data_IF_782472293517
#
_entry.id   IF_782472293517
#
_cell.length_a   1.000
_cell.length_b   1.000
_cell.length_c   1.000
_cell.angle_alpha   90.00
_cell.angle_beta   90.00
_cell.angle_gamma   90.00
#
_symmetry.space_group_name_H-M   'P 1'
#
loop_
_entity.id
_entity.type
_entity.pdbx_description
1 polymer ?
#
# COMPACT_ATOMS: atom_id res chain seq x y z
N UNK A 1 -3.04 2.39 11.45
CA UNK A 1 -1.59 2.49 10.93
C UNK A 1 -0.25 1.44 11.11
N UNK A 2 0.80 2.09 10.26
CA UNK A 2 1.93 1.05 10.75
C UNK A 2 2.43 2.20 11.88
N UNK A 3 2.35 3.13 12.04
CA UNK A 3 3.09 3.61 13.45
C UNK A 3 2.84 3.18 14.72
N UNK A 4 0.88 2.95 14.51
CA UNK A 4 0.54 2.73 15.82
C UNK A 4 0.59 1.30 15.93
N UNK A 5 1.09 0.35 15.01
CA UNK A 5 1.90 -1.35 15.12
C UNK A 5 3.01 -1.26 15.60
N UNK A 6 3.70 -0.01 15.41
CA UNK A 6 5.16 -0.10 15.66
C UNK A 6 5.03 0.36 16.98
N UNK A 7 4.19 0.85 17.70
CA UNK A 7 3.97 1.25 19.26
C UNK A 7 3.40 0.22 20.11
N UNK A 8 2.66 -0.28 19.18
CA UNK A 8 1.77 -1.35 20.28
C UNK A 8 2.33 -2.64 19.96
N UNK A 9 3.14 -3.23 19.13
CA UNK A 9 3.39 -4.17 19.45
C UNK A 9 4.15 -5.34 20.19
N UNK A 10 5.60 -3.84 20.25
CA UNK A 10 6.36 -4.52 20.81
C UNK A 10 6.19 -4.27 22.46
N UNK A 11 5.08 -3.81 22.99
CA UNK A 11 4.46 -3.95 24.25
C UNK A 11 3.27 -4.64 24.33
N UNK A 12 3.12 -5.82 23.39
CA UNK A 12 1.93 -6.84 23.79
C UNK A 12 1.48 -7.42 24.82
N UNK A 13 2.85 -7.69 25.67
CA UNK A 13 2.54 -8.29 26.71
C UNK A 13 1.66 -7.52 27.70
N UNK A 14 2.08 -5.97 27.78
CA UNK A 14 0.97 -4.91 28.55
C UNK A 14 -0.32 -4.93 28.69
N UNK A 15 -0.66 -5.34 27.47
CA UNK A 15 -2.30 -6.02 26.59
C UNK A 15 -2.49 -7.15 27.21
N UNK A 16 -2.57 -7.53 28.48
CA UNK A 16 -3.09 -8.91 29.30
C UNK A 16 -4.18 -9.57 28.74
N UNK A 17 -4.59 -9.94 28.10
CA UNK A 17 -6.69 -10.10 27.87
C UNK A 17 -6.82 -9.38 26.60
N UNK A 18 -6.23 -8.54 26.14
CA UNK A 18 -6.66 -8.27 24.93
C UNK A 18 -5.99 -9.12 23.91
N UNK A 19 -7.02 -9.55 22.98
CA UNK A 19 -6.36 -9.83 21.68
C UNK A 19 -5.82 -9.13 20.50
N UNK A 20 -4.55 -8.91 20.19
CA UNK A 20 -4.30 -8.18 19.02
C UNK A 20 -4.49 -9.07 17.87
N UNK A 21 -4.95 -9.12 16.70
CA UNK A 21 -4.66 -9.82 15.49
C UNK A 21 -3.60 -9.36 14.45
N UNK A 22 -2.71 -8.91 14.96
CA UNK A 22 -1.39 -8.95 13.80
C UNK A 22 -0.61 -10.35 14.66
N UNK A 23 0.68 -10.66 13.65
CA UNK A 23 1.64 -11.30 13.78
C UNK A 23 2.62 -10.63 15.39
N UNK A 24 3.84 -11.28 15.37
CA UNK A 24 4.62 -10.47 16.40
C UNK A 24 5.57 -9.73 15.91
N UNK A 25 6.40 -8.92 16.65
CA UNK A 25 6.52 -7.73 16.16
C UNK A 25 8.01 -7.57 15.19
N UNK A 26 8.66 -8.79 15.38
CA UNK A 26 9.39 -9.37 14.60
C UNK A 26 9.41 -9.48 13.07
N UNK A 27 8.08 -10.45 13.18
CA UNK A 27 7.49 -10.67 11.46
C UNK A 27 6.72 -9.65 11.12
N UNK A 28 6.57 -8.45 11.69
CA UNK A 28 5.85 -7.61 11.21
C UNK A 28 6.81 -6.72 11.31
N UNK A 29 8.33 -6.34 11.30
CA UNK A 29 9.45 -6.03 11.18
C UNK A 29 9.72 -6.24 9.73
N UNK A 30 9.49 -7.67 9.58
CA UNK A 30 10.33 -7.97 8.42
C UNK A 30 9.49 -7.97 6.84
N UNK A 31 8.12 -7.90 7.02
CA UNK A 31 7.27 -7.23 5.82
C UNK A 31 7.54 -6.06 5.76
N UNK A 32 7.98 -5.10 6.74
CA UNK A 32 8.30 -3.64 6.14
C UNK A 32 9.81 -3.00 5.86
N UNK A 33 10.22 -3.84 5.62
CA UNK A 33 11.86 -3.71 5.21
C UNK A 33 11.82 -4.46 3.68
N UNK A 34 11.53 -3.77 2.93
CA UNK A 34 11.38 -3.41 1.34
C UNK A 34 12.79 -4.56 0.89
N UNK A 35 14.03 -4.61 1.18
CA UNK A 35 14.99 -5.55 0.56
C UNK A 35 14.72 -6.62 0.78
N UNK A 36 14.38 -7.70 2.17
CA UNK A 36 13.49 -8.75 2.66
C UNK A 36 12.70 -8.71 1.73
N UNK A 37 12.00 -8.23 1.56
CA UNK A 37 10.55 -8.60 0.92
C UNK A 37 11.00 -8.36 -0.47
N UNK A 38 11.66 -7.94 -1.09
CA UNK A 38 12.12 -7.89 -2.50
C UNK A 38 12.72 -9.34 -2.88
N UNK A 39 13.84 -9.83 -2.03
CA UNK A 39 14.42 -11.18 -2.14
C UNK A 39 13.18 -12.23 -2.03
N UNK A 40 12.72 -12.41 -0.83
CA UNK A 40 11.38 -13.26 -0.79
C UNK A 40 10.24 -13.15 -1.84
N UNK A 41 10.18 -12.05 -2.63
CA UNK A 41 9.51 -11.71 -3.40
C UNK A 41 9.97 -12.56 -5.18
N UNK A 42 11.19 -12.44 -5.35
CA UNK A 42 13.01 -13.41 -6.03
C UNK A 42 12.49 -14.92 -6.15
N UNK A 43 12.16 -15.54 -4.43
CA UNK A 43 12.22 -16.92 -4.45
C UNK A 43 10.93 -17.57 -4.48
N UNK A 44 9.32 -16.39 -4.78
CA UNK A 44 8.18 -16.90 -5.25
C UNK A 44 7.97 -16.72 -6.76
N UNK A 45 8.84 -16.03 -7.95
CA UNK A 45 8.94 -15.84 -8.59
C UNK A 45 7.72 -14.74 -9.21
N UNK A 46 7.89 -13.50 -8.00
CA UNK A 46 7.45 -12.87 -8.32
C UNK A 46 8.67 -11.64 -8.71
N UNK A 47 8.12 -11.18 -10.55
CA UNK A 47 9.34 -9.62 -10.36
C UNK A 47 9.23 -8.62 -9.51
N UNK A 48 10.58 -8.06 -9.50
CA UNK A 48 11.26 -7.31 -8.44
C UNK A 48 11.86 -6.16 -9.38
N UNK A 49 11.86 -5.08 -9.46
CA UNK A 49 12.25 -3.36 -10.00
C UNK A 49 14.19 -4.01 -10.19
N UNK A 50 14.83 -3.53 -11.14
CA UNK A 50 16.08 -3.22 -10.89
C UNK A 50 16.51 -2.60 -9.64
N UNK A 51 17.17 -2.57 -8.47
CA UNK A 51 17.56 -2.19 -7.33
C UNK A 51 18.47 -2.56 -6.38
N UNK A 52 19.33 -1.64 -6.09
CA UNK A 52 20.41 -1.95 -5.11
C UNK A 52 20.53 -0.88 -3.36
N UNK A 53 20.92 -1.56 -2.60
CA UNK A 53 20.36 -0.64 -1.32
C UNK A 53 21.87 0.17 -0.85
N UNK A 54 21.99 0.97 -0.41
CA UNK A 54 22.92 2.04 -0.48
C UNK A 54 22.78 2.27 1.16
N UNK A 55 24.11 1.82 1.78
CA UNK A 55 24.12 2.15 3.16
C UNK A 55 24.84 3.68 3.32
N UNK A 56 24.81 4.59 2.73
CA UNK A 56 25.41 6.18 2.90
C UNK A 56 25.51 6.46 1.37
N UNK A 57 25.41 8.04 1.85
CA UNK A 57 25.69 9.18 0.66
C UNK A 57 26.72 9.04 0.21
N UNK A 58 27.83 8.29 0.48
CA UNK A 58 29.17 8.77 -0.22
C UNK A 58 29.07 7.18 -1.22
N UNK A 59 28.52 6.07 -1.20
CA UNK A 59 28.20 4.97 -1.50
C UNK A 59 27.18 5.19 -2.91
N UNK A 60 26.10 6.15 -2.39
CA UNK A 60 25.10 6.57 -3.10
C UNK A 60 25.71 7.38 -4.58
N UNK A 61 27.19 8.41 -4.31
CA UNK A 61 27.13 9.07 -5.49
C UNK A 61 28.22 8.38 -6.46
N UNK A 62 28.79 7.06 -5.61
CA UNK A 62 29.83 6.11 -6.20
C UNK A 62 28.83 5.40 -7.46
N UNK A 63 27.85 4.54 -6.91
CA UNK A 63 27.45 3.65 -7.71
C UNK A 63 26.23 4.32 -8.14
N UNK A 64 25.20 5.33 -7.84
CA UNK A 64 24.26 5.53 -8.82
C UNK A 64 24.04 6.14 -10.26
N UNK A 65 25.66 7.02 -10.46
CA UNK A 65 25.79 7.20 -11.67
C UNK A 65 25.96 6.11 -12.99
N UNK A 66 25.95 4.86 -12.18
CA UNK A 66 25.92 3.32 -12.82
C UNK A 66 24.58 2.85 -13.21
N UNK A 67 24.05 3.28 -12.42
CA UNK A 67 22.44 2.86 -13.03
C UNK A 67 21.68 3.46 -13.80
N UNK A 68 21.04 2.77 -14.67
CA UNK A 68 20.07 3.11 -16.13
C UNK A 68 18.75 4.27 -15.09
N UNK A 69 18.52 5.56 -15.82
CA UNK A 69 17.26 6.68 -15.62
C UNK A 69 16.76 5.47 -15.86
N UNK A 70 14.95 6.29 -15.76
CA UNK A 70 14.46 6.68 -14.49
C UNK A 70 14.43 5.97 -13.34
N UNK A 71 15.14 6.47 -11.93
CA UNK A 71 15.30 5.85 -10.58
C UNK A 71 13.83 6.45 -9.94
N UNK A 72 14.09 5.83 -8.73
CA UNK A 72 13.18 6.19 -7.58
C UNK A 72 13.88 5.44 -6.40
N UNK A 73 14.32 6.61 -5.47
CA UNK A 73 15.33 6.58 -4.32
C UNK A 73 13.90 6.58 -2.79
N UNK A 74 13.96 5.85 -2.32
CA UNK A 74 12.97 5.73 -0.71
C UNK A 74 14.16 4.96 0.39
N UNK A 75 13.56 5.64 1.00
CA UNK A 75 13.86 4.74 2.29
C UNK A 75 13.92 3.00 2.37
N UNK A 76 14.38 2.11 3.38
CA UNK A 76 14.37 1.11 3.23
C UNK A 76 13.26 0.78 3.95
N UNK A 77 13.33 1.11 5.50
CA UNK A 77 11.76 1.49 5.70
C UNK A 77 11.02 2.91 5.85
N UNK A 78 9.76 2.22 5.86
CA UNK A 78 8.91 3.90 5.69
C UNK A 78 8.93 4.68 7.19
N UNK A 79 9.35 4.08 7.90
CA UNK A 79 9.75 5.23 8.88
C UNK A 79 10.97 5.12 9.48
N UNK A 80 11.75 5.63 9.19
CA UNK A 80 13.26 6.00 9.01
C UNK A 80 13.69 6.55 10.66
N UNK A 81 14.66 6.12 11.35
CA UNK A 81 14.57 6.92 12.88
C UNK A 81 14.75 6.05 14.38
N UNK A 82 15.63 6.29 15.50
CA UNK A 82 15.28 5.93 16.67
C UNK A 82 14.05 6.28 17.10
N UNK A 83 13.41 5.62 17.97
CA UNK A 83 11.75 6.26 18.98
C UNK A 83 11.86 7.76 19.41
N UNK A 84 12.97 8.41 19.79
CA UNK A 84 13.35 9.94 19.56
C UNK A 84 12.89 10.40 18.80
N UNK A 85 13.38 10.03 17.18
CA UNK A 85 13.53 10.70 15.88
C UNK A 85 12.78 10.19 14.77
N UNK A 86 11.66 9.41 14.64
CA UNK A 86 10.87 9.18 13.62
C UNK A 86 10.50 10.20 12.90
N UNK A 87 11.64 10.72 11.59
CA UNK A 87 11.17 11.25 10.16
C UNK A 87 10.65 10.33 9.06
N UNK A 88 9.74 10.70 8.61
CA UNK A 88 9.24 10.37 7.22
C UNK A 88 9.36 10.48 6.32
N UNK A 89 10.56 10.35 5.23
CA UNK A 89 11.01 10.62 4.19
C UNK A 89 10.08 9.98 3.29
N UNK A 90 10.11 11.11 2.49
CA UNK A 90 9.01 10.88 0.61
C UNK A 90 10.42 10.19 -0.04
N UNK A 91 9.66 9.62 -1.21
CA UNK A 91 9.93 9.23 -2.21
C UNK A 91 10.64 10.17 -3.22
N UNK A 92 11.67 10.51 -3.50
CA UNK A 92 12.35 11.09 -4.78
C UNK A 92 12.47 10.36 -6.00
N UNK A 93 11.83 10.56 -7.22
CA UNK A 93 12.02 10.78 -8.45
C UNK A 93 13.13 11.06 -8.79
N UNK A 94 13.85 10.57 -9.84
CA UNK A 94 15.20 10.68 -10.52
C UNK A 94 15.45 10.32 -11.46
N UNK A 95 15.40 11.63 -12.56
CA UNK A 95 15.04 11.62 -14.19
C UNK A 95 16.93 11.49 -14.58
N UNK A 96 17.52 11.73 -14.63
CA UNK A 96 19.05 12.17 -14.85
C UNK A 96 19.98 12.55 -13.65
N UNK A 97 21.40 12.71 -14.13
CA UNK A 97 22.20 12.74 -13.10
C UNK A 97 22.28 14.13 -12.24
N UNK A 98 21.30 15.13 -12.72
CA UNK A 98 21.08 16.44 -12.06
C UNK A 98 19.89 16.70 -11.15
N UNK A 99 19.01 15.89 -11.29
CA UNK A 99 18.02 15.69 -10.31
C UNK A 99 18.72 14.54 -9.34
N UNK A 100 19.55 13.47 -9.64
CA UNK A 100 20.00 12.40 -8.81
C UNK A 100 20.95 13.37 -7.60
N UNK A 101 21.70 14.15 -7.99
CA UNK A 101 22.52 14.99 -7.32
C UNK A 101 21.91 16.18 -6.16
N UNK A 102 20.54 16.76 -6.81
CA UNK A 102 20.02 17.41 -5.52
C UNK A 102 19.02 16.06 -4.89
N UNK A 103 18.49 15.31 -5.53
CA UNK A 103 17.63 14.07 -4.18
C UNK A 103 19.11 13.67 -3.45
N UNK A 104 20.01 13.66 -4.05
CA UNK A 104 21.17 12.84 -2.90
C UNK A 104 21.34 14.20 -1.47
N UNK A 105 21.14 15.48 -1.98
CA UNK A 105 21.42 16.38 -0.94
C UNK A 105 20.26 16.68 -0.15
N UNK A 106 18.84 16.16 -0.59
CA UNK A 106 17.98 16.53 0.14
C UNK A 106 17.93 15.36 1.09
N UNK A 107 18.54 13.88 1.35
CA UNK A 107 17.98 13.16 1.80
C UNK A 107 19.11 12.62 3.28
N UNK A 108 18.64 13.25 4.18
CA UNK A 108 18.92 13.05 5.04
C UNK A 108 19.79 11.74 5.71
N UNK A 109 21.28 12.32 6.13
CA UNK A 109 22.04 10.98 6.34
C UNK A 109 21.17 9.91 7.46
N UNK A 110 20.23 10.09 8.32
CA UNK A 110 18.89 9.28 8.90
C UNK A 110 18.35 8.52 8.45
N UNK A 111 18.00 9.14 7.44
CA UNK A 111 17.39 7.68 6.07
C UNK A 111 17.94 6.87 5.59
N UNK A 112 18.95 6.80 5.88
CA UNK A 112 20.29 5.52 5.16
C UNK A 112 19.74 4.37 6.04
N UNK A 113 20.02 3.25 5.55
CA UNK A 113 20.05 2.68 4.18
C UNK A 113 18.57 3.28 3.22
N UNK A 114 19.16 3.83 1.71
CA UNK A 114 18.04 3.78 1.11
C UNK A 114 18.12 3.08 -0.45
N UNK A 115 16.85 2.61 -0.47
CA UNK A 115 16.61 1.71 -1.67
C UNK A 115 16.60 3.04 -3.18
N UNK A 116 17.45 2.49 -4.48
CA UNK A 116 17.66 3.21 -5.50
C UNK A 116 16.76 2.15 -6.18
N UNK A 117 16.02 2.21 -6.93
CA UNK A 117 15.17 1.28 -7.53
C UNK A 117 14.92 1.80 -9.13
N UNK A 118 14.80 1.12 -10.10
CA UNK A 118 14.52 1.22 -11.09
C UNK A 118 12.68 1.83 -11.64
N UNK A 119 12.66 2.41 -12.08
CA UNK A 119 11.00 3.46 -12.11
C UNK A 119 9.87 2.47 -12.55
N UNK A 120 9.44 1.84 -12.70
CA UNK A 120 8.17 0.86 -12.79
C UNK A 120 6.95 1.94 -13.57
N UNK A 121 6.93 2.40 -14.69
CA UNK A 121 5.81 3.00 -15.23
C UNK A 121 4.81 2.26 -15.66
N UNK A 122 3.35 2.75 -15.33
CA UNK A 122 2.42 2.12 -15.21
C UNK A 122 1.55 2.06 -14.22
N UNK A 123 -0.07 1.74 -13.91
CA UNK A 123 -0.79 1.23 -12.72
C UNK A 123 -0.64 0.94 -11.79
N UNK A 124 -0.74 1.23 -10.65
CA UNK A 124 -0.96 0.91 -9.27
C UNK A 124 -1.97 -0.64 -9.38
N UNK A 125 -1.62 -1.93 -8.92
CA UNK A 125 -2.41 -2.49 -8.59
C UNK A 125 -2.30 -2.95 -6.89
N UNK A 126 -3.49 -3.48 -6.16
CA UNK A 126 -3.30 -4.07 -4.89
C UNK A 126 -4.01 -5.45 -4.90
N UNK A 127 -3.27 -6.11 -4.21
CA UNK A 127 -3.75 -7.84 -3.81
C UNK A 127 -3.91 -7.70 -2.39
N UNK A 128 -5.25 -7.32 -1.78
CA UNK A 128 -5.73 -7.92 -0.45
C UNK A 128 -5.73 -8.71 0.09
N UNK A 129 -5.43 -9.36 1.08
CA UNK A 129 -5.78 -10.62 1.74
C UNK A 129 -5.74 -10.62 3.62
N UNK A 130 -6.24 -11.73 3.26
CA UNK A 130 -6.45 -12.17 5.26
C UNK A 130 -5.90 -13.44 4.94
N UNK A 131 -5.03 -13.13 6.03
CA UNK A 131 -4.29 -15.12 6.12
C UNK A 131 -4.76 -15.32 7.82
N UNK A 132 -5.26 -16.33 7.89
CA UNK A 132 -5.08 -17.09 9.11
C UNK A 132 -4.28 -18.88 8.78
N UNK A 133 -3.43 -18.90 9.42
CA UNK A 133 -2.75 -20.43 9.43
C UNK A 133 -2.53 -20.67 8.24
N UNK A 134 -1.47 -19.59 7.79
CA UNK A 134 -0.84 -19.98 6.51
C UNK A 134 -1.95 -19.86 5.25
N UNK A 135 -3.57 -19.76 5.22
CA UNK A 135 -4.07 -20.03 4.37
C UNK A 135 -4.91 -18.56 3.92
N UNK A 136 -5.30 -17.88 2.58
CA UNK A 136 -5.83 -16.86 2.40
C UNK A 136 -7.62 -16.91 3.31
N UNK A 137 -7.78 -16.18 4.32
CA UNK A 137 -9.69 -16.39 4.31
C UNK A 137 -10.52 -15.55 3.38
N UNK A 138 -9.56 -14.55 3.32
CA UNK A 138 -10.41 -13.30 1.66
C UNK A 138 -9.23 -12.97 1.02
N UNK A 139 -10.02 -13.03 -0.30
CA UNK A 139 -9.09 -12.02 -1.43
C UNK A 139 -9.51 -11.31 -1.98
N UNK A 140 -9.12 -10.06 -2.29
CA UNK A 140 -9.75 -9.13 -2.77
C UNK A 140 -8.51 -8.25 -3.69
N UNK A 141 -9.05 -7.74 -5.25
CA UNK A 141 -7.87 -6.77 -5.99
C UNK A 141 -8.73 -5.49 -6.29
N UNK A 142 -7.66 -4.74 -6.19
CA UNK A 142 -7.87 -3.27 -7.10
C UNK A 142 -7.08 -2.41 -7.69
N UNK A 143 -7.75 -1.83 -8.77
CA UNK A 143 -6.47 -0.95 -9.44
C UNK A 143 -6.48 0.57 -9.35
N UNK A 144 -5.62 1.00 -9.17
CA UNK A 144 -5.32 2.59 -8.97
C UNK A 144 -5.88 3.28 -10.76
N UNK A 145 -6.48 4.28 -10.30
CA UNK A 145 -6.76 4.71 -11.57
C UNK A 145 -6.22 6.76 -11.51
N UNK A 146 -6.49 7.00 -10.31
CA UNK A 146 -5.20 8.13 -10.21
C UNK A 146 -4.66 8.16 -8.41
N UNK A 147 -3.67 8.66 -8.56
CA UNK A 147 -2.51 8.94 -7.25
C UNK A 147 -2.38 10.36 -7.24
N UNK A 148 -2.06 10.57 -5.52
CA UNK A 148 -1.40 11.83 -5.26
C UNK A 148 0.08 11.81 -4.35
N UNK A 149 0.48 12.22 -4.73
CA UNK A 149 0.88 13.39 -6.44
C UNK A 149 0.60 12.48 -7.46
N UNK A 150 0.21 12.88 -8.57
CA UNK A 150 0.18 12.22 -9.72
C UNK A 150 0.95 11.44 -10.49
N UNK A 151 2.54 11.66 -9.61
CA UNK A 151 4.01 10.39 -10.50
C UNK A 151 3.96 9.08 -9.36
N UNK A 152 3.10 8.84 -8.47
CA UNK A 152 2.87 8.07 -7.59
C UNK A 152 2.68 8.15 -6.28
N UNK A 153 1.56 7.53 -5.63
CA UNK A 153 1.52 7.77 -3.90
C UNK A 153 0.23 6.73 -3.59
N UNK A 154 -0.58 7.66 -2.98
CA UNK A 154 -2.18 7.27 -2.49
C UNK A 154 -2.85 6.93 -3.29
N UNK A 155 -3.89 6.34 -3.10
CA UNK A 155 -4.69 5.83 -4.38
C UNK A 155 -6.05 7.45 -4.57
N UNK A 156 -6.60 7.73 -4.71
CA UNK A 156 -7.85 9.23 -5.23
C UNK A 156 -8.56 8.22 -5.78
N UNK A 157 -8.45 7.80 -7.00
CA UNK A 157 -9.76 6.83 -7.62
C UNK A 157 -9.14 5.34 -7.63
N UNK A 158 -9.96 4.73 -7.42
CA UNK A 158 -9.62 2.92 -8.24
C UNK A 158 -10.62 2.61 -8.63
N UNK A 159 -10.20 1.29 -8.97
CA UNK A 159 -11.79 0.66 -9.20
C UNK A 159 -11.05 -0.93 -8.73
N UNK A 160 -12.17 -1.78 -8.28
CA UNK A 160 -11.98 -3.34 -7.81
C UNK A 160 -12.05 -4.02 -9.50
N UNK A 161 -11.44 -4.59 -9.31
CA UNK A 161 -10.93 -5.78 -10.45
C UNK A 161 -10.93 -7.41 -10.22
N UNK A 162 -10.94 -8.05 -11.35
CA UNK A 162 -10.76 -9.43 -10.62
C UNK A 162 -9.48 -9.39 -10.40
N UNK A 163 -8.95 -10.38 -9.58
CA UNK A 163 -7.37 -10.99 -9.18
C UNK A 163 -6.99 -11.99 -10.45
N UNK A 164 -5.70 -11.41 -11.18
CA UNK A 164 -5.55 -12.59 -12.04
C UNK A 164 -5.04 -13.74 -10.89
N UNK A 165 -5.35 -14.81 -11.24
CA UNK A 165 -5.48 -16.68 -10.36
C UNK A 165 -3.55 -16.20 -10.10
N UNK A 166 -2.75 -16.41 -10.87
CA UNK A 166 -1.31 -16.44 -10.55
C UNK A 166 -0.80 -15.10 -9.78
N UNK A 167 -1.28 -14.14 -9.86
CA UNK A 167 -0.81 -13.23 -9.09
C UNK A 167 -1.04 -13.37 -7.98
N UNK A 168 -2.43 -13.90 -7.61
CA UNK A 168 -3.19 -14.04 -6.33
C UNK A 168 -2.16 -15.40 -5.45
N UNK A 169 -1.68 -16.38 -6.12
CA UNK A 169 -1.31 -17.87 -5.28
C UNK A 169 -0.22 -17.29 -5.07
N UNK A 170 1.02 -16.14 -6.14
CA UNK A 170 2.63 -16.04 -5.35
C UNK A 170 2.06 -14.74 -4.32
N UNK A 171 1.08 -13.99 -4.25
CA UNK A 171 0.87 -13.23 -3.24
C UNK A 171 0.70 -13.68 -1.93
N UNK A 172 0.10 -15.18 -1.98
CA UNK A 172 -0.41 -15.65 -0.91
C UNK A 172 0.94 -16.50 -0.34
N UNK A 173 1.82 -16.99 -1.51
CA UNK A 173 3.11 -17.61 -1.38
C UNK A 173 4.49 -16.79 -0.67
N UNK A 174 4.23 -15.37 -0.92
CA UNK A 174 4.96 -14.58 -0.53
C UNK A 174 4.64 -14.09 0.82
N UNK A 175 3.53 -14.00 1.19
CA UNK A 175 2.99 -14.06 2.66
C UNK A 175 3.06 -15.32 3.42
N UNK A 176 3.34 -16.31 3.08
CA UNK A 176 3.25 -17.51 3.79
C UNK A 176 5.02 -17.44 4.16
N UNK A 177 5.71 -16.75 3.20
CA UNK A 177 7.34 -17.02 3.40
C UNK A 177 7.64 -15.99 4.93
N UNK A 178 6.82 -15.47 5.28
CA UNK A 178 6.99 -14.36 6.05
C UNK A 178 6.06 -15.18 7.57
N UNK A 179 5.25 -16.29 7.44
CA UNK A 179 5.01 -16.36 8.73
C UNK A 179 3.43 -15.68 8.87
N UNK A 180 2.78 -15.01 7.81
CA UNK A 180 1.97 -13.77 8.01
C UNK A 180 0.79 -14.06 8.03
N UNK A 181 -0.11 -13.58 9.42
CA UNK A 181 -0.98 -13.69 10.33
C UNK A 181 -1.86 -12.39 9.89
N UNK A 182 -3.01 -12.29 9.63
CA UNK A 182 -4.10 -10.96 9.79
C UNK A 182 -3.87 -10.15 8.09
N UNK A 183 -4.43 -9.13 8.23
CA UNK A 183 -4.74 -8.87 7.12
C UNK A 183 -3.45 -8.32 6.39
N UNK A 184 -2.99 -7.88 5.36
CA UNK A 184 -2.01 -7.11 4.32
C UNK A 184 -2.55 -7.10 3.12
N UNK A 185 -1.79 -6.11 2.58
CA UNK A 185 -1.56 -5.64 1.18
C UNK A 185 -0.19 -5.50 0.67
N UNK A 186 -0.63 -6.53 -0.55
CA UNK A 186 0.74 -6.33 -1.32
C UNK A 186 0.38 -5.64 -2.44
N UNK A 187 1.28 -4.87 -2.74
CA UNK A 187 1.50 -3.51 -3.68
C UNK A 187 2.37 -4.03 -4.76
N UNK A 188 1.70 -3.72 -6.41
CA UNK A 188 2.08 -3.95 -7.80
C UNK A 188 2.26 -2.98 -8.34
N UNK A 189 2.99 -2.55 -8.97
CA UNK A 189 2.93 -2.02 -10.63
C UNK A 189 3.05 -2.50 -11.68
N UNK A 190 2.05 -2.41 -12.36
CA UNK A 190 2.12 -2.91 -13.82
C UNK A 190 3.05 -2.44 -15.08
N UNK A 191 3.89 -2.76 -15.24
CA UNK A 191 4.68 -2.14 -16.52
C UNK A 191 3.77 -1.82 -17.58
N UNK A 192 3.81 -0.78 -18.27
CA UNK A 192 3.56 -0.43 -19.55
C UNK A 192 3.90 -0.98 -20.66
N UNK A 193 5.07 -1.36 -20.66
CA UNK A 193 5.88 -1.82 -21.43
C UNK A 193 6.05 -3.35 -21.69
N UNK A 194 5.64 -4.33 -20.90
CA UNK A 194 5.60 -5.10 -20.89
C UNK A 194 4.38 -6.07 -20.17
N UNK A 195 3.46 -4.88 -19.13
CA UNK A 195 2.35 -5.87 -19.08
C UNK A 195 2.15 -6.75 -17.93
N UNK A 196 3.97 -6.72 -16.86
CA UNK A 196 4.12 -7.30 -16.16
C UNK A 196 4.49 -7.03 -14.81
N UNK A 197 3.25 -7.63 -13.45
CA UNK A 197 3.29 -6.66 -12.14
C UNK A 197 4.81 -6.79 -11.54
N UNK A 198 5.43 -5.91 -11.25
CA UNK A 198 6.55 -5.71 -10.36
C UNK A 198 5.66 -5.57 -9.08
N UNK A 199 6.62 -6.16 -7.49
CA UNK A 199 6.25 -5.49 -6.75
C UNK A 199 7.04 -4.43 -5.98
N UNK A 200 6.23 -3.92 -5.31
CA UNK A 200 6.67 -2.52 -4.44
C UNK A 200 6.73 -2.47 -3.27
N UNK A 201 6.14 -3.01 -2.10
CA UNK A 201 6.08 -2.98 -0.92
C UNK A 201 4.87 -4.14 -0.52
N UNK A 202 4.90 -4.68 0.75
CA UNK A 202 3.52 -5.20 1.52
C UNK A 202 3.38 -4.46 2.94
N UNK A 203 2.12 -3.92 2.91
CA UNK A 203 1.53 -3.41 3.96
C UNK A 203 0.86 -4.32 4.99
N UNK A 204 1.29 -4.50 6.21
CA UNK A 204 0.65 -5.20 7.05
C UNK A 204 -0.52 -4.97 7.68
N UNK A 205 -1.17 -4.06 7.47
CA UNK A 205 -2.33 -3.67 7.92
C UNK A 205 -2.99 -2.94 6.95
N UNK A 206 -4.40 -2.54 7.93
CA UNK A 206 -5.53 -2.15 6.93
C UNK A 206 -4.88 -1.36 6.23
N UNK A 207 -5.29 -0.77 5.23
CA UNK A 207 -5.07 0.48 3.81
C UNK A 207 -6.29 1.50 4.09
N UNK A 208 -5.09 2.26 2.62
CA UNK A 208 -6.58 3.97 3.00
C UNK A 208 -7.75 3.76 2.06
N UNK A 209 -7.40 2.41 1.04
CA UNK A 209 -8.77 2.39 0.05
C UNK A 209 -9.44 1.08 0.75
N UNK A 210 -9.71 0.72 2.02
CA UNK A 210 -10.25 -0.09 2.32
C UNK A 210 -11.45 -0.03 2.20
N UNK A 211 -12.79 0.96 2.39
CA UNK A 211 -13.83 1.09 2.06
C UNK A 211 -14.15 0.64 0.63
N UNK A 212 -13.53 0.86 -0.22
CA UNK A 212 -13.74 0.11 -1.46
C UNK A 212 -13.88 -1.52 -1.84
N UNK A 213 -13.22 -2.29 -0.84
CA UNK A 213 -13.30 -3.43 -0.82
C UNK A 213 -14.59 -4.00 0.29
N UNK A 214 -14.90 -3.20 1.20
CA UNK A 214 -16.43 -3.46 2.01
C UNK A 214 -17.65 -3.44 0.82
N UNK A 215 -17.15 -2.03 0.03
CA UNK A 215 -18.57 -1.69 -1.18
C UNK A 215 -18.65 -2.61 -2.20
N UNK A 216 -17.79 -3.56 -2.41
CA UNK A 216 -17.08 -4.28 -3.04
C UNK A 216 -17.89 -5.91 -3.11
N UNK A 217 -18.13 -6.14 -1.28
CA UNK A 217 -18.64 -6.80 -0.92
C UNK A 217 -17.46 -7.81 0.09
N UNK A 218 -16.27 -7.39 0.46
CA UNK A 218 -15.67 -7.82 1.60
C UNK A 218 -15.12 -7.10 3.03
N UNK A 219 -15.81 -7.20 3.53
CA UNK A 219 -15.61 -6.28 4.69
C UNK A 219 -14.37 -7.38 5.64
N UNK A 220 -13.54 -6.74 5.24
CA UNK A 220 -11.78 -7.23 6.02
C UNK A 220 -12.04 -6.98 7.51
N UNK A 221 -12.33 -5.91 7.99
CA UNK A 221 -12.31 -5.54 9.53
C UNK A 221 -13.84 -6.62 10.21
N UNK A 222 -14.57 -7.04 9.73
CA UNK A 222 -15.62 -8.31 10.11
C UNK A 222 -14.93 -9.47 10.02
N UNK A 223 -14.48 -9.95 8.77
CA UNK A 223 -13.64 -11.04 8.60
C UNK A 223 -12.42 -11.26 9.92
N UNK A 224 -11.75 -10.38 10.00
CA UNK A 224 -10.51 -10.02 11.04
C UNK A 224 -10.78 -10.85 12.00
N UNK A 225 -11.90 -9.75 12.28
CA UNK A 225 -12.42 -10.17 13.96
C UNK A 225 -13.35 -11.57 13.91
N UNK A 226 -13.98 -11.82 12.77
CA UNK A 226 -14.48 -13.16 13.28
C UNK A 226 -13.31 -14.32 13.15
N UNK A 227 -12.68 -14.09 12.64
CA UNK A 227 -11.11 -15.11 12.73
C UNK A 227 -10.43 -14.81 14.09
N UNK A 228 -10.25 -13.76 14.43
CA UNK A 228 -9.64 -13.48 15.68
C UNK A 228 -10.13 -14.18 16.71
N UNK A 229 -12.09 -13.88 17.27
CA UNK A 229 -12.94 -14.97 17.88
C UNK A 229 -12.67 -16.37 17.75
N UNK A 230 -12.58 -16.57 16.70
CA UNK A 230 -12.42 -17.82 16.39
C UNK A 230 -11.31 -19.05 16.74
N UNK A 231 -10.52 -18.17 16.56
CA UNK A 231 -9.12 -19.03 17.37
C UNK A 231 -8.87 -18.79 18.99
N UNK A 232 -9.67 -17.65 19.77
CA UNK A 232 -9.63 -17.61 20.80
C UNK A 232 -10.13 -19.22 21.95
N UNK A 233 -11.37 -19.73 21.08
CA UNK A 233 -12.24 -20.93 21.94
C UNK A 233 -10.94 -22.26 21.82
N UNK A 234 -10.27 -22.68 21.30
CA UNK A 234 -9.16 -23.28 21.21
C UNK A 234 -8.68 -23.67 22.49
N UNK A 235 -8.92 -22.80 23.66
CA UNK A 235 -8.41 -22.71 24.88
C UNK A 235 -9.28 -22.89 26.16
N UNK A 236 -10.77 -22.71 25.74
CA UNK A 236 -11.70 -22.77 26.58
C UNK A 236 -12.89 -24.60 26.32
N UNK A 237 -12.99 -24.95 27.64
CA UNK A 237 -13.73 -26.27 27.40
C UNK A 237 -14.58 -25.53 26.68
N UNK A 238 -15.16 -26.14 25.82
CA UNK A 238 -16.45 -25.88 25.04
C UNK A 238 -17.30 -26.68 25.94
N UNK A 239 -18.28 -25.28 26.22
CA UNK A 239 -19.75 -26.16 26.74
C UNK A 239 -20.98 -26.32 25.53
N UNK A 240 -20.04 -26.33 24.39
CA UNK A 240 -21.41 -26.50 23.35
C UNK A 240 -20.86 -27.90 23.01
N UNK A 241 -21.31 -28.87 22.47
CA UNK A 241 -21.77 -30.19 21.85
C UNK A 241 -21.74 -29.83 20.44
N UNK A 242 -21.28 -29.36 20.06
CA UNK A 242 -21.47 -29.11 18.65
C UNK A 242 -19.98 -28.92 17.84
N UNK A 243 -19.52 -29.53 16.82
CA UNK A 243 -18.70 -29.58 16.03
C UNK A 243 -17.69 -27.93 16.24
N UNK A 244 -16.36 -28.13 16.17
CA UNK A 244 -15.61 -26.80 16.46
C UNK A 244 -15.53 -26.14 15.06
N UNK A 245 -16.60 -25.38 14.67
CA UNK A 245 -16.58 -24.13 13.39
C UNK A 245 -15.23 -24.27 12.87
N UNK A 246 -15.21 -25.07 12.34
CA UNK A 246 -13.68 -24.42 11.20
C UNK A 246 -13.74 -23.11 10.22
N UNK A 247 -13.10 -22.43 10.44
CA UNK A 247 -12.78 -21.03 9.83
C UNK A 247 -13.93 -20.95 8.22
N UNK A 248 -14.79 -20.19 8.44
CA UNK A 248 -15.60 -19.79 7.57
C UNK A 248 -15.34 -20.03 5.94
N UNK A 249 -15.69 -20.01 5.14
CA UNK A 249 -15.53 -20.05 3.29
C UNK A 249 -14.58 -19.05 3.17
N UNK A 250 -13.88 -19.68 2.07
CA UNK A 250 -13.03 -18.05 1.49
C UNK A 250 -13.87 -17.30 0.99
N UNK A 251 -13.69 -15.92 1.40
CA UNK A 251 -14.20 -14.70 0.55
C UNK A 251 -13.64 -14.21 -0.78
N UNK A 252 -13.96 -14.59 -1.39
CA UNK A 252 -12.78 -14.57 -2.87
C UNK A 252 -14.11 -13.74 -3.54
N UNK A 253 -15.38 -14.11 -3.93
CA UNK A 253 -16.19 -13.55 -4.47
C UNK A 253 -16.71 -11.69 -4.43
N UNK A 254 -16.30 -10.99 -5.17
CA UNK A 254 -16.95 -9.29 -4.88
C UNK A 254 -17.16 -9.08 -6.30
N UNK A 255 -17.89 -8.23 -5.91
CA UNK A 255 -18.30 -7.09 -7.21
C UNK A 255 -16.59 -6.32 -8.07
N UNK A 256 -16.63 -7.07 -8.96
CA UNK A 256 -15.76 -6.41 -10.10
C UNK A 256 -16.41 -4.66 -10.93
N UNK A 257 -15.79 -4.04 -10.93
CA UNK A 257 -15.85 -2.58 -11.52
C UNK A 257 -16.32 -1.31 -10.73
N UNK A 258 -16.13 -1.82 -9.24
CA UNK A 258 -16.79 -0.97 -8.61
C UNK A 258 -15.29 0.19 -8.30
N UNK A 259 -16.13 1.74 -8.44
CA UNK A 259 -15.29 2.79 -8.29
C UNK A 259 -15.74 3.50 -7.03
N UNK A 260 -14.37 3.59 -6.53
CA UNK A 260 -14.52 4.46 -5.25
C UNK A 260 -13.09 5.54 -5.68
N UNK A 261 -13.68 7.04 -4.76
CA UNK A 261 -13.33 7.92 -4.90
C UNK A 261 -13.02 8.56 -3.66
N UNK A 262 -11.18 8.73 -3.30
CA UNK A 262 -11.21 10.24 -2.27
C UNK A 262 -11.69 11.27 -2.78
N UNK A 263 -12.27 12.19 -2.11
CA UNK A 263 -12.98 13.59 -3.08
C UNK A 263 -12.21 14.41 -2.83
N UNK A 264 -11.40 14.52 -1.93
CA UNK A 264 -10.35 16.09 -1.61
C UNK A 264 -9.32 15.50 -2.03
N UNK A 265 -8.45 14.26 -1.77
CA UNK A 265 -7.69 13.78 -2.54
C UNK A 265 -7.61 13.82 -4.10
N UNK A 266 -8.61 13.69 -4.41
CA UNK A 266 -8.81 13.69 -5.96
C UNK A 266 -8.93 15.04 -6.51
N UNK A 267 -9.23 16.00 -5.72
CA UNK A 267 -9.30 17.46 -5.83
C UNK A 267 -7.83 17.66 -6.04
N UNK A 268 -7.11 17.28 -4.98
CA UNK A 268 -5.11 17.71 -4.99
C UNK A 268 -4.81 17.42 -6.12
N UNK A 269 -5.03 15.97 -6.48
CA UNK A 269 -4.38 15.71 -8.14
C UNK A 269 -4.84 16.58 -8.92
N UNK A 270 -6.13 16.73 -8.96
CA UNK A 270 -6.46 17.58 -10.09
C UNK A 270 -6.06 18.96 -10.50
N UNK A 271 -5.62 19.72 -9.16
CA UNK A 271 -4.75 21.02 -8.52
C UNK A 271 -3.60 20.82 -9.08
N UNK A 272 -3.04 19.77 -8.10
CA UNK A 272 -1.27 19.32 -8.63
C UNK A 272 -1.07 19.60 -10.20
N UNK A 273 -1.91 18.94 -11.09
CA UNK A 273 -2.14 18.90 -12.37
C UNK A 273 -2.28 20.47 -13.24
N UNK A 274 -2.62 21.21 -12.86
CA UNK A 274 -3.28 21.83 -13.23
C UNK A 274 -2.05 23.11 -12.62
N UNK A 275 -1.20 23.30 -11.68
CA UNK A 275 -0.68 24.39 -11.30
C UNK A 275 0.81 23.76 -11.37
N UNK A 276 1.24 22.36 -11.28
CA UNK A 276 2.83 22.08 -11.74
C UNK A 276 2.55 21.80 -12.94
N UNK A 277 4.03 21.89 -13.44
CA UNK A 277 4.76 21.01 -14.46
C UNK A 277 4.74 20.09 -14.74
N UNK A 278 4.85 19.46 -15.89
CA UNK A 278 4.99 17.58 -15.92
C UNK A 278 6.39 17.49 -15.02
N UNK A 279 7.31 18.03 -15.19
CA UNK A 279 8.82 17.89 -14.72
C UNK A 279 8.79 18.01 -12.95
N UNK A 280 7.78 19.35 -12.68
CA UNK A 280 8.01 19.19 -11.28
C UNK A 280 7.09 18.11 -10.38
N UNK A 281 6.12 17.85 -11.58
CA UNK A 281 5.63 16.25 -10.72
C UNK A 281 6.19 15.08 -10.95
N UNK A 282 7.17 15.38 -11.52
CA UNK A 282 8.20 13.96 -11.82
C UNK A 282 7.03 12.87 -12.70
N UNK A 283 6.52 13.33 -13.79
CA UNK A 283 5.54 12.78 -14.44
C UNK A 283 6.19 11.51 -15.27
N UNK A 284 5.78 10.53 -15.99
CA UNK A 284 5.97 9.83 -16.91
C UNK A 284 5.78 10.35 -18.42
N UNK A 285 6.90 10.50 -19.50
CA UNK A 285 6.56 10.70 -20.73
C UNK A 285 5.49 9.98 -21.46
N UNK A 286 4.55 10.98 -21.83
CA UNK A 286 3.15 10.70 -22.77
C UNK A 286 2.10 10.67 -22.08
N UNK A 287 2.61 11.39 -20.12
CA UNK A 287 1.11 11.61 -19.61
C UNK A 287 0.28 12.69 -19.80
N UNK A 288 -1.36 12.42 -19.59
CA UNK A 288 -1.55 13.08 -20.35
C UNK A 288 -1.96 14.37 -20.07
N UNK A 289 -2.13 15.59 -21.31
CA UNK A 289 -1.98 16.84 -20.43
C UNK A 289 -3.16 17.22 -19.74
N UNK A 290 -3.05 18.68 -19.27
CA UNK A 290 -4.16 19.66 -18.82
C UNK A 290 -5.31 19.49 -18.87
N UNK A 291 -6.02 19.33 -20.01
CA UNK A 291 -7.30 19.30 -20.14
C UNK A 291 -7.73 17.97 -20.53
N UNK A 292 -7.34 16.85 -20.48
CA UNK A 292 -7.47 15.26 -20.40
C UNK A 292 -7.62 15.44 -18.74
N UNK A 293 -6.37 15.85 -17.88
CA UNK A 293 -6.88 15.80 -16.58
C UNK A 293 -8.43 16.26 -15.95
N UNK A 294 -8.81 17.56 -16.46
CA UNK A 294 -9.66 17.92 -16.36
C UNK A 294 -11.13 17.15 -16.37
N UNK A 295 -10.94 16.46 -18.03
CA UNK A 295 -11.89 15.83 -18.52
C UNK A 295 -12.37 13.82 -17.60
N UNK A 296 -10.51 13.93 -17.59
CA UNK A 296 -11.05 12.54 -16.58
C UNK A 296 -11.29 12.62 -15.39
N UNK A 297 -11.39 13.94 -14.58
CA UNK A 297 -11.85 14.25 -13.00
C UNK A 297 -12.83 14.72 -13.45
N UNK A 298 -13.86 15.09 -14.64
CA UNK A 298 -15.44 15.41 -14.61
C UNK A 298 -16.00 13.73 -14.55
N UNK A 299 -15.03 13.03 -15.45
CA UNK A 299 -15.59 11.49 -15.64
C UNK A 299 -15.69 10.66 -14.24
N UNK A 300 -14.44 11.10 -13.86
CA UNK A 300 -14.62 10.44 -12.00
C UNK A 300 -15.93 10.45 -11.50
N UNK A 301 -16.42 11.99 -11.85
CA UNK A 301 -18.00 12.37 -10.83
C UNK A 301 -19.22 11.63 -11.25
N UNK A 302 -18.94 10.62 -12.50
CA UNK A 302 -20.20 9.77 -12.86
C UNK A 302 -20.85 8.94 -11.37
N UNK A 303 -22.16 8.61 -12.32
CA UNK A 303 -22.94 7.53 -11.49
C UNK A 303 -22.15 6.16 -11.12
N UNK A 304 -21.07 6.36 -11.74
CA UNK A 304 -20.52 4.58 -11.12
C UNK A 304 -19.67 4.52 -10.29
N UNK A 305 -19.11 5.53 -9.68
CA UNK A 305 -18.17 6.08 -8.55
C UNK A 305 -18.79 6.46 -7.17
N UNK A 306 -18.02 5.47 -6.32
CA UNK A 306 -19.07 5.74 -4.78
C UNK A 306 -17.97 6.26 -3.84
N UNK A 307 -18.59 7.39 -3.25
CA UNK A 307 -17.21 8.56 -2.31
C UNK A 307 -17.04 7.54 -1.32
N UNK A 308 -15.57 7.75 -0.95
CA UNK A 308 -15.27 6.68 0.24
C UNK A 308 -15.65 7.76 1.32
N UNK A 309 -15.70 8.77 1.47
CA UNK A 309 -15.42 9.18 2.93
C UNK A 309 -17.27 9.93 3.21
N UNK A 310 -17.83 10.56 2.18
CA UNK A 310 -18.52 10.64 1.93
C UNK A 310 -19.92 9.74 1.73
N UNK A 311 -20.50 9.83 3.14
CA UNK A 311 -21.83 8.32 3.44
C UNK A 311 -22.96 9.42 3.98
N UNK A 312 -24.10 9.06 3.43
CA UNK A 312 -25.59 9.24 4.07
C UNK A 312 -25.56 9.12 5.07
N UNK A 313 -25.75 8.31 5.34
CA UNK A 313 -25.78 7.51 7.26
C UNK A 313 -25.22 8.49 8.06
N UNK A 314 -24.04 8.69 7.73
CA UNK A 314 -22.51 9.42 8.18
C UNK A 314 -22.05 10.80 7.97
N UNK A 315 -22.34 11.46 7.50
CA UNK A 315 -21.72 12.94 6.78
C UNK A 315 -20.65 13.33 7.56
N UNK A 316 -20.58 13.45 9.01
CA UNK A 316 -19.35 13.61 9.66
C UNK A 316 -18.22 13.81 8.96
N UNK A 317 -17.53 12.27 9.09
CA UNK A 317 -16.01 12.58 8.69
C UNK A 317 -15.93 13.17 7.63
N UNK A 318 -16.93 13.24 6.49
CA UNK A 318 -16.73 14.19 5.45
C UNK A 318 -16.46 15.88 5.88
N UNK A 319 -17.33 16.37 6.56
CA UNK A 319 -17.88 17.39 7.10
C UNK A 319 -16.26 17.54 7.69
N UNK A 320 -16.03 16.97 8.53
CA UNK A 320 -14.65 17.21 8.99
C UNK A 320 -13.39 17.49 8.22
N UNK A 321 -13.46 16.33 7.69
CA UNK A 321 -12.27 16.61 6.72
C UNK A 321 -12.43 17.48 5.82
N UNK A 322 -13.39 18.33 5.06
CA UNK A 322 -13.87 19.59 4.19
C UNK A 322 -12.99 20.99 5.07
N UNK A 323 -13.67 20.60 6.09
CA UNK A 323 -13.12 21.74 7.37
C UNK A 323 -11.54 21.42 7.19
N UNK A 324 -11.13 20.90 7.54
CA UNK A 324 -9.37 20.70 7.57
C UNK A 324 -8.74 20.84 6.56
N UNK A 325 -9.61 20.10 5.14
CA UNK A 325 -9.01 20.79 3.64
C UNK A 325 -8.67 22.13 3.72
N UNK A 326 -9.93 23.36 3.62
CA UNK A 326 -9.95 24.45 3.60
C UNK A 326 -9.09 24.96 4.37
N UNK A 327 -8.79 24.65 5.82
CA UNK A 327 -7.94 25.48 6.70
C UNK A 327 -6.54 24.84 6.23
N UNK A 328 -6.09 24.24 5.49
CA UNK A 328 -4.60 23.92 4.84
C UNK A 328 -4.03 22.89 5.81
N UNK A 329 -4.69 21.79 6.43
CA UNK A 329 -4.62 21.21 7.71
C UNK A 329 -4.09 19.43 7.35
#
# INVERSE_FOLDING_TARGET
SEPSLLAILPERDRFAGVRIPFPPYDRFLSICDKAAVAEAAGDVGIRVPGQVVLESPEEARDRLPRMAFPLVLKPVRSVAGTDASRVKVSVRHVADDASLERALDDFPREAYPILAQERIVGPGIGVFLLMSEGEPRAAFGHRRLREKPPSGGVSVLRESIALPPDLLERSVALLRRFDWEGVAMVEYKVSEATGEPYIMEINGRFWGSLQLAVDAGVDFPRLLLDEALASGDAGRPSRSTGPVSRPGPRVTDYTVGIRSRWEWGDVDHLLARLRCSDEELALPPGSPGRLRAVLDFLAGLGPGSRNEILRISDPRPFIRESLDWVRGR
#
